data_IF_957680785946
#
_entry.id   IF_957680785946
#
_cell.length_a   1.000
_cell.length_b   1.000
_cell.length_c   1.000
_cell.angle_alpha   90.00
_cell.angle_beta   90.00
_cell.angle_gamma   90.00
#
_symmetry.space_group_name_H-M   'P 1'
#
loop_
_entity.id
_entity.type
_entity.pdbx_description
1 polymer ?
#
# COMPACT_ATOMS: atom_id res chain seq x y z
N UNK A 1 8.51 -12.79 20.18
CA UNK A 1 8.14 -11.33 20.78
C UNK A 1 7.38 -10.27 19.37
N UNK A 2 6.68 -9.26 20.48
CA UNK A 2 5.54 -9.03 19.65
C UNK A 2 6.33 -7.71 19.45
N UNK A 3 7.05 -7.17 17.90
CA UNK A 3 7.15 -5.39 17.86
C UNK A 3 5.76 -4.68 17.95
N UNK A 4 6.10 -4.18 18.87
CA UNK A 4 4.39 -3.13 19.33
C UNK A 4 4.50 -1.77 18.13
N UNK A 5 3.65 -2.04 17.42
CA UNK A 5 3.71 -0.85 16.18
C UNK A 5 3.20 0.35 16.93
N UNK A 6 3.34 1.10 17.18
CA UNK A 6 2.72 2.43 17.22
C UNK A 6 2.49 3.11 15.68
N UNK A 7 1.45 2.42 15.08
CA UNK A 7 0.87 3.28 13.44
C UNK A 7 0.75 4.38 14.20
N UNK A 8 1.61 5.19 13.80
CA UNK A 8 1.21 6.53 13.17
C UNK A 8 0.26 6.21 12.36
N UNK A 9 -0.89 7.44 12.20
CA UNK A 9 -2.11 7.60 10.96
C UNK A 9 -1.81 7.73 9.67
N UNK A 10 -0.53 7.11 9.23
CA UNK A 10 -0.39 7.42 7.84
C UNK A 10 -0.84 6.68 6.96
N UNK A 11 -1.65 7.31 6.08
CA UNK A 11 -2.65 6.81 5.46
C UNK A 11 -2.60 5.27 4.38
N UNK A 12 -1.57 5.15 4.30
CA UNK A 12 -0.95 3.74 3.65
C UNK A 12 -0.13 3.07 4.35
N UNK A 13 -0.44 1.65 3.89
CA UNK A 13 0.72 0.44 4.24
C UNK A 13 1.90 0.22 3.91
N UNK A 14 3.05 0.77 4.75
CA UNK A 14 4.41 0.51 4.06
C UNK A 14 4.60 -1.06 3.36
N UNK A 15 5.76 -0.42 2.41
CA UNK A 15 6.26 -1.96 1.58
C UNK A 15 7.14 -2.92 2.95
N UNK A 16 7.17 -3.46 3.09
CA UNK A 16 7.64 -4.37 3.75
C UNK A 16 8.40 -5.98 3.17
N UNK A 17 9.68 -5.88 3.20
CA UNK A 17 10.22 -7.08 2.53
C UNK A 17 10.83 -8.42 3.52
N UNK A 18 10.52 -9.72 3.25
CA UNK A 18 10.41 -10.39 3.77
C UNK A 18 11.11 -11.19 2.94
N UNK A 19 12.49 -11.86 4.24
CA UNK A 19 13.73 -12.30 4.05
C UNK A 19 13.38 -13.14 3.24
N UNK A 20 12.58 -14.61 3.66
CA UNK A 20 12.16 -15.63 2.68
C UNK A 20 12.19 -15.50 1.53
N UNK A 21 11.23 -14.63 0.79
CA UNK A 21 11.81 -14.51 -0.85
C UNK A 21 13.09 -14.29 -1.20
N UNK A 22 13.99 -13.85 -0.86
CA UNK A 22 15.50 -14.13 -1.19
C UNK A 22 15.91 -15.10 -1.52
N UNK A 23 15.45 -16.19 -0.90
CA UNK A 23 16.18 -17.52 -1.03
C UNK A 23 15.34 -18.13 -2.25
N UNK A 24 14.19 -17.95 -2.43
CA UNK A 24 13.51 -18.33 -3.61
C UNK A 24 14.49 -18.03 -5.18
N UNK A 25 14.89 -19.39 -5.87
CA UNK A 25 15.57 -19.62 -7.00
C UNK A 25 15.06 -18.27 -8.31
N UNK A 26 13.88 -18.13 -7.97
CA UNK A 26 13.43 -17.32 -9.26
C UNK A 26 13.77 -15.63 -9.20
N UNK A 27 13.99 -15.31 -7.76
CA UNK A 27 14.52 -14.01 -6.99
C UNK A 27 14.95 -13.25 -7.45
N UNK A 28 15.84 -12.72 -7.97
CA UNK A 28 17.21 -12.54 -8.70
C UNK A 28 16.53 -12.21 -10.21
N UNK A 29 15.94 -13.05 -11.19
CA UNK A 29 15.59 -12.34 -12.50
C UNK A 29 13.97 -11.61 -11.78
N UNK A 30 12.99 -11.79 -11.03
CA UNK A 30 12.16 -10.88 -10.59
C UNK A 30 12.76 -9.47 -10.46
N UNK A 31 13.63 -9.49 -9.02
CA UNK A 31 14.88 -7.64 -9.02
C UNK A 31 14.79 -7.15 -10.36
N UNK A 32 15.58 -8.28 -10.74
CA UNK A 32 15.99 -7.26 -12.43
C UNK A 32 15.24 -6.69 -13.42
N UNK A 33 13.90 -7.84 -13.90
CA UNK A 33 12.83 -7.13 -14.69
C UNK A 33 12.42 -6.00 -14.12
N UNK A 34 11.95 -5.81 -12.60
CA UNK A 34 11.32 -5.04 -12.08
C UNK A 34 12.10 -3.69 -12.45
N UNK A 35 13.91 -3.10 -12.01
CA UNK A 35 14.59 -2.65 -12.14
C UNK A 35 14.90 -2.05 -13.37
N UNK A 36 14.37 -2.45 -14.51
CA UNK A 36 14.55 -2.11 -16.11
C UNK A 36 13.85 -0.98 -16.50
N UNK A 37 12.78 -1.56 -16.09
CA UNK A 37 11.48 -0.37 -16.07
C UNK A 37 11.71 1.16 -16.19
N UNK A 38 12.65 1.77 -16.77
CA UNK A 38 12.79 3.38 -16.73
C UNK A 38 11.50 3.90 -17.82
N UNK A 39 10.75 3.60 -17.68
CA UNK A 39 9.55 4.13 -18.61
C UNK A 39 8.24 4.86 -18.00
N UNK A 40 8.19 6.21 -16.96
CA UNK A 40 7.52 7.11 -16.65
C UNK A 40 7.57 8.06 -15.57
N UNK A 41 7.78 9.10 -16.24
CA UNK A 41 7.93 10.31 -15.03
C UNK A 41 6.82 10.23 -14.00
N UNK A 42 7.48 9.95 -13.06
CA UNK A 42 6.84 9.74 -11.32
C UNK A 42 6.08 9.04 -11.33
N UNK A 43 5.90 7.60 -10.47
CA UNK A 43 5.65 6.42 -10.47
C UNK A 43 4.50 6.56 -9.19
N UNK A 44 5.49 7.37 -7.92
CA UNK A 44 4.69 7.86 -6.59
C UNK A 44 3.57 8.80 -7.19
N UNK A 45 3.28 9.64 -8.17
CA UNK A 45 2.75 10.47 -8.57
C UNK A 45 1.30 9.89 -8.61
N UNK A 46 1.28 8.94 -10.00
CA UNK A 46 0.38 7.92 -10.28
C UNK A 46 -0.11 7.16 -8.81
N UNK A 47 0.29 6.33 -8.14
CA UNK A 47 -0.01 5.15 -7.08
C UNK A 47 -0.76 6.72 -5.78
N UNK A 48 -0.10 8.00 -5.75
CA UNK A 48 -0.67 8.78 -4.94
C UNK A 48 -2.31 9.33 -5.54
N UNK A 49 -2.74 9.61 -6.34
CA UNK A 49 -3.67 9.75 -7.17
C UNK A 49 -4.66 8.67 -7.26
N UNK A 50 -4.47 7.53 -7.75
CA UNK A 50 -5.19 6.16 -7.11
C UNK A 50 -5.81 6.26 -5.66
N UNK A 51 -4.70 6.48 -5.03
CA UNK A 51 -5.16 6.69 -3.57
C UNK A 51 -6.04 7.05 -3.04
N UNK A 52 -6.36 8.42 -3.71
CA UNK A 52 -7.09 9.88 -3.58
C UNK A 52 -7.91 9.44 -3.96
N UNK A 53 -8.65 9.21 -5.21
CA UNK A 53 -9.96 8.56 -5.50
C UNK A 53 -10.59 7.50 -4.96
N UNK A 54 -9.97 6.57 -4.68
CA UNK A 54 -9.98 5.47 -3.43
C UNK A 54 -10.96 5.81 -1.61
N UNK A 55 -10.33 7.14 -1.20
CA UNK A 55 -10.74 7.38 -0.53
C UNK A 55 -12.17 8.19 -0.36
N UNK A 56 -12.26 8.41 -1.46
CA UNK A 56 -13.81 9.60 -2.34
C UNK A 56 -15.09 8.54 -1.90
N UNK A 57 -14.80 7.24 -3.02
CA UNK A 57 -15.36 6.00 -2.81
C UNK A 57 -15.87 5.79 -1.63
N UNK A 58 -14.60 5.31 -0.34
CA UNK A 58 -14.58 4.79 0.75
C UNK A 58 -15.55 5.78 1.70
N UNK A 59 -15.59 7.19 1.55
CA UNK A 59 -15.80 7.82 2.37
C UNK A 59 -17.72 7.78 1.66
N UNK A 60 -17.65 7.67 0.74
CA UNK A 60 -19.59 7.44 0.34
C UNK A 60 -20.20 6.15 0.89
N UNK A 61 -19.46 5.48 0.85
CA UNK A 61 -19.93 3.87 1.16
C UNK A 61 -20.10 3.74 2.39
N UNK A 62 -18.90 4.50 3.37
CA UNK A 62 -19.10 4.75 4.80
C UNK A 62 -20.41 5.68 5.39
N UNK A 63 -20.83 6.45 4.61
CA UNK A 63 -22.02 7.29 4.75
C UNK A 63 -22.87 6.46 4.15
N UNK A 64 -23.05 5.85 3.40
CA UNK A 64 -24.28 4.77 2.86
C UNK A 64 -24.87 3.74 4.31
N UNK A 65 -23.61 2.89 4.38
CA UNK A 65 -23.92 1.54 4.85
C UNK A 65 -23.31 1.67 6.66
N UNK A 66 -22.61 2.78 7.29
CA UNK A 66 -21.92 2.80 8.63
C UNK A 66 -22.42 4.37 9.23
N UNK A 67 -23.36 5.04 9.00
CA UNK A 67 -23.78 6.56 9.43
C UNK A 67 -24.17 5.93 10.89
N UNK A 68 -25.24 5.39 11.24
CA UNK A 68 -25.43 5.08 12.41
C UNK A 68 -24.89 4.01 13.13
N UNK A 69 -23.34 3.72 12.68
CA UNK A 69 -22.77 3.08 13.81
C UNK A 69 -22.42 3.99 14.93
N UNK A 70 -22.57 3.76 16.54
CA UNK A 70 -22.09 4.80 17.48
C UNK A 70 -20.58 4.62 17.53
N UNK A 71 -19.98 5.90 17.88
CA UNK A 71 -18.90 6.00 18.37
C UNK A 71 -17.99 5.66 19.77
N UNK A 72 -17.79 4.18 19.86
CA UNK A 72 -17.23 4.72 21.73
C UNK A 72 -15.86 5.01 21.88
#
# INVERSE_FOLDING_TARGET
>A
MMLNMTTQPSTKPLFRFFNVWSKHSSFLSLVEKGWQKRKATGHMKNIWLHLKRLKQKFAKLNQEEFKAVPRD
#
